data_IF_844697127797
#
_entry.id   IF_844697127797
#
_cell.length_a   1.000
_cell.length_b   1.000
_cell.length_c   1.000
_cell.angle_alpha   90.00
_cell.angle_beta   90.00
_cell.angle_gamma   90.00
#
_symmetry.space_group_name_H-M   'P 1'
#
loop_
_entity.id
_entity.type
_entity.pdbx_description
1 polymer ?
#
# COMPACT_ATOMS: atom_id res chain seq x y z
N UNK A 1 -2.47 -20.33 -9.09
CA UNK A 1 -2.05 -19.46 -9.88
C UNK A 1 -2.18 -18.04 -9.20
N UNK A 2 -1.71 -17.67 -8.45
CA UNK A 2 -1.63 -16.33 -7.70
C UNK A 2 -1.49 -14.75 -8.41
N UNK A 3 -1.85 -14.01 -8.19
CA UNK A 3 -1.45 -12.58 -8.49
C UNK A 3 0.09 -12.10 -8.67
N UNK A 4 0.70 -11.58 -9.83
CA UNK A 4 1.79 -10.96 -9.47
C UNK A 4 1.72 -9.56 -8.88
N UNK A 5 2.11 -9.58 -7.53
CA UNK A 5 2.60 -8.11 -7.07
C UNK A 5 3.68 -7.19 -7.56
N UNK A 6 3.34 -5.99 -7.88
CA UNK A 6 4.26 -5.19 -9.05
C UNK A 6 4.49 -4.20 -7.71
N UNK A 7 5.53 -3.81 -7.50
CA UNK A 7 5.55 -2.28 -6.44
C UNK A 7 6.09 -1.12 -6.91
N UNK A 8 5.50 -0.06 -7.21
CA UNK A 8 5.98 1.08 -8.34
C UNK A 8 7.11 1.93 -7.63
N UNK A 9 8.42 2.42 -8.24
CA UNK A 9 9.35 3.49 -7.74
C UNK A 9 8.57 3.89 -6.65
N UNK A 10 7.41 4.83 -7.47
CA UNK A 10 7.24 5.78 -5.89
C UNK A 10 6.33 5.31 -4.61
N UNK A 11 6.18 4.05 -4.77
CA UNK A 11 6.01 3.31 -3.81
C UNK A 11 6.67 2.36 -3.01
N UNK A 12 8.36 2.25 -3.73
CA UNK A 12 9.37 1.75 -3.12
C UNK A 12 9.66 3.06 -2.02
N UNK A 13 9.65 4.29 -2.76
CA UNK A 13 10.04 5.47 -2.10
C UNK A 13 9.56 5.71 -0.51
N UNK A 14 7.76 5.68 -0.73
CA UNK A 14 7.09 6.00 0.47
C UNK A 14 7.82 4.99 1.35
N UNK A 15 7.72 3.34 0.85
CA UNK A 15 7.92 2.50 2.10
C UNK A 15 9.42 3.07 2.66
N UNK A 16 10.54 3.24 1.81
CA UNK A 16 12.05 3.89 2.26
C UNK A 16 11.96 5.19 3.00
N UNK A 17 10.85 5.58 2.83
CA UNK A 17 10.92 7.16 3.62
C UNK A 17 10.44 6.50 5.21
N UNK A 18 8.89 5.70 5.07
CA UNK A 18 8.12 5.23 6.14
C UNK A 18 9.25 4.59 7.10
N UNK A 19 9.88 3.32 6.68
CA UNK A 19 10.94 2.38 7.28
C UNK A 19 11.75 4.03 8.28
N UNK A 20 12.04 4.49 7.49
CA UNK A 20 13.06 5.73 8.04
C UNK A 20 12.87 6.48 9.12
N UNK A 21 11.43 7.04 9.01
CA UNK A 21 10.71 7.82 9.64
C UNK A 21 10.28 7.05 11.08
N UNK A 22 10.11 6.09 10.77
CA UNK A 22 9.85 4.94 12.30
C UNK A 22 10.85 4.71 12.55
N UNK A 23 11.98 3.96 12.13
CA UNK A 23 13.03 3.25 12.76
C UNK A 23 14.25 4.54 12.93
N UNK A 24 14.71 5.49 12.48
CA UNK A 24 15.83 6.81 12.62
C UNK A 24 15.21 7.89 13.32
N UNK A 25 13.75 8.38 13.10
CA UNK A 25 13.71 9.54 13.66
C UNK A 25 13.01 9.08 14.91
N UNK A 26 11.51 8.59 15.15
CA UNK A 26 11.10 7.95 16.01
C UNK A 26 11.74 6.78 16.76
N UNK A 27 12.49 6.00 16.60
CA UNK A 27 13.73 5.13 17.22
C UNK A 27 13.07 3.70 17.70
N UNK A 28 12.07 3.65 16.69
CA UNK A 28 11.10 2.63 17.05
C UNK A 28 10.98 1.40 16.30
N UNK A 29 12.37 0.42 16.74
CA UNK A 29 12.13 -0.65 15.58
C UNK A 29 11.39 -1.71 16.11
N UNK A 30 10.19 -1.69 17.61
CA UNK A 30 8.99 -2.28 16.79
C UNK A 30 7.92 -1.92 16.18
N UNK A 31 8.11 -0.29 16.07
CA UNK A 31 7.24 0.02 14.59
C UNK A 31 7.71 -0.51 13.75
N UNK A 32 8.68 -0.50 13.06
CA UNK A 32 9.29 -0.57 11.63
C UNK A 32 8.81 -2.45 11.48
N UNK A 33 9.11 -3.23 12.42
CA UNK A 33 8.72 -4.50 12.55
C UNK A 33 7.35 -4.94 12.21
N UNK A 34 6.37 -3.80 13.25
CA UNK A 34 4.94 -3.87 12.68
C UNK A 34 4.65 -3.67 11.98
N UNK A 35 5.39 -2.59 10.78
CA UNK A 35 4.73 -2.28 9.89
C UNK A 35 5.00 -2.96 8.52
N UNK A 36 6.19 -3.42 9.05
CA UNK A 36 7.12 -4.41 7.92
C UNK A 36 6.23 -5.86 7.38
N UNK A 37 5.67 -6.03 8.86
CA UNK A 37 5.42 -7.90 9.27
C UNK A 37 3.85 -7.68 8.60
N UNK A 38 2.68 -6.00 8.47
CA UNK A 38 1.57 -6.30 8.31
C UNK A 38 1.32 -5.70 6.82
N UNK A 39 2.27 -5.01 6.07
CA UNK A 39 2.49 -4.95 4.72
C UNK A 39 2.72 -6.26 4.24
N UNK A 40 3.96 -7.12 4.89
CA UNK A 40 3.91 -8.61 3.84
C UNK A 40 2.16 -9.33 3.96
N UNK A 41 1.98 -9.36 4.82
CA UNK A 41 0.76 -9.82 5.48
C UNK A 41 -0.17 -9.87 4.23
N UNK A 42 -0.81 -8.56 4.16
CA UNK A 42 -1.25 -7.67 3.40
C UNK A 42 -0.49 -7.96 1.35
N UNK A 43 0.79 -8.30 1.55
CA UNK A 43 1.08 -8.62 -0.09
C UNK A 43 0.97 -9.88 -0.55
N UNK A 44 1.05 -10.75 0.75
CA UNK A 44 0.17 -12.25 0.55
C UNK A 44 -0.92 -12.11 0.14
N UNK A 45 -2.15 -11.64 1.03
CA UNK A 45 -3.23 -11.58 0.44
C UNK A 45 -3.85 -10.97 -1.00
N UNK A 46 -2.84 -10.10 -1.18
CA UNK A 46 -3.31 -9.29 -2.59
C UNK A 46 -3.07 -10.97 -3.57
N UNK A 47 -1.53 -11.41 -3.50
CA UNK A 47 -1.59 -12.50 -4.53
C UNK A 47 -2.41 -13.69 -4.43
N UNK A 48 -3.35 -13.79 -3.68
CA UNK A 48 -4.41 -15.10 -3.47
C UNK A 48 -6.03 -14.05 -3.98
N UNK A 49 -6.10 -13.24 -3.28
CA UNK A 49 -7.45 -12.01 -3.49
C UNK A 49 -7.48 -11.11 -3.84
N UNK A 50 -6.86 -10.37 -5.03
CA UNK A 50 -6.48 -9.01 -4.66
C UNK A 50 -7.83 -8.17 -4.66
N UNK A 51 -9.40 -8.31 -5.00
CA UNK A 51 -10.46 -8.16 -4.82
C UNK A 51 -10.93 -7.63 -3.16
N UNK A 52 -10.05 -8.68 -2.21
CA UNK A 52 -11.28 -8.07 -1.51
C UNK A 52 -10.45 -7.30 -0.41
N UNK A 53 -10.29 -5.77 -0.82
CA UNK A 53 -10.04 -5.04 -0.25
C UNK A 53 -11.02 -3.92 -1.01
N UNK A 54 -11.36 -2.90 0.00
CA UNK A 54 -12.41 -1.76 -0.50
C UNK A 54 -11.63 -0.72 -1.33
N UNK A 55 -12.28 -0.25 -2.31
CA UNK A 55 -12.57 0.35 -3.26
C UNK A 55 -11.78 1.89 -2.26
N UNK A 56 -10.82 2.61 -3.12
CA UNK A 56 -10.69 3.68 -2.36
C UNK A 56 -12.08 4.47 -2.07
N UNK A 57 -11.93 5.73 -0.76
CA UNK A 57 -13.24 6.08 -0.48
C UNK A 57 -13.16 7.53 -1.56
N UNK A 58 -12.01 8.14 -1.88
CA UNK A 58 -11.65 9.26 -2.46
C UNK A 58 -12.19 8.66 -3.93
N UNK A 59 -13.74 10.02 -4.71
CA UNK A 59 -14.00 9.44 -6.12
C UNK A 59 -13.26 9.50 -7.11
N UNK A 60 -12.11 10.09 -7.51
CA UNK A 60 -11.78 10.30 -8.78
C UNK A 60 -10.93 8.78 -8.43
N UNK A 61 -10.50 8.25 -7.64
CA UNK A 61 -9.35 7.51 -7.18
C UNK A 61 -10.52 5.82 -7.27
N UNK A 62 -11.43 5.77 -7.07
CA UNK A 62 -12.73 4.71 -6.82
C UNK A 62 -13.16 4.98 -8.50
N UNK A 63 -12.94 6.04 -9.28
CA UNK A 63 -13.72 5.67 -10.64
C UNK A 63 -12.43 5.64 -11.53
N UNK A 64 -11.22 5.52 -11.01
CA UNK A 64 -9.86 5.06 -11.68
C UNK A 64 -9.58 3.54 -11.50
N UNK A 65 -10.21 3.11 -10.30
CA UNK A 65 -10.77 1.46 -9.93
C UNK A 65 -9.58 1.73 -8.76
N UNK A 66 -9.03 2.20 -8.13
CA UNK A 66 -7.91 2.10 -7.22
C UNK A 66 -8.74 1.49 -5.96
N UNK A 67 -8.06 0.70 -4.93
CA UNK A 67 -8.36 0.04 -4.10
C UNK A 67 -7.33 0.33 -3.12
N UNK A 68 -8.01 -0.12 -1.68
CA UNK A 68 -7.19 0.46 -0.41
C UNK A 68 -6.79 -0.43 0.60
N UNK A 69 -5.85 -0.67 1.10
CA UNK A 69 -5.82 -1.34 2.38
C UNK A 69 -4.84 -0.50 3.29
N UNK A 70 -5.31 -0.98 5.02
CA UNK A 70 -4.77 -0.52 6.11
C UNK A 70 -3.15 -1.26 6.36
N UNK A 71 -2.28 -0.25 6.44
CA UNK A 71 -1.15 -1.37 7.23
C UNK A 71 -0.79 -0.36 8.63
N UNK A 72 -1.26 -0.52 9.50
CA UNK A 72 -1.76 0.17 10.80
C UNK A 72 -1.77 1.66 10.71
N UNK A 73 -1.55 2.85 10.85
CA UNK A 73 -1.76 4.06 10.86
C UNK A 73 -1.39 4.08 8.97
N UNK A 74 -0.59 3.61 8.51
CA UNK A 74 -0.55 4.09 6.74
C UNK A 74 -1.83 3.36 5.97
N UNK A 75 -1.77 3.68 4.77
CA UNK A 75 -2.74 3.51 3.97
C UNK A 75 -1.37 3.14 2.67
N UNK A 76 -2.00 2.27 1.85
CA UNK A 76 -1.55 1.68 0.38
C UNK A 76 -2.69 1.87 -0.89
N UNK A 77 -2.01 2.45 -1.74
CA UNK A 77 -3.44 2.44 -2.67
C UNK A 77 -2.57 1.51 -3.88
N UNK A 78 -4.02 0.35 -4.12
CA UNK A 78 -3.00 -0.47 -5.78
C UNK A 78 -4.07 -0.16 -6.81
N UNK A 79 -4.05 -1.01 -7.77
CA UNK A 79 -4.98 -1.64 -8.78
C UNK A 79 -5.12 -2.34 -9.52
N UNK A 80 -5.58 -3.18 -10.13
CA UNK A 80 -5.72 -5.09 -10.31
C UNK A 80 -5.91 -5.30 -11.48
N UNK A 81 -4.71 -5.36 -12.36
CA UNK A 81 -4.86 -5.51 -13.57
C UNK A 81 -5.24 -7.54 -14.01
N UNK A 82 -6.66 -7.98 -13.27
CA UNK A 82 -7.31 -9.17 -13.96
C UNK A 82 -6.94 -9.77 -15.05
N UNK A 83 -6.39 -9.19 -16.40
CA UNK A 83 -6.41 -9.79 -17.16
C UNK A 83 -4.60 -10.52 -17.19
N UNK A 84 -3.88 -9.38 -17.17
CA UNK A 84 -2.62 -10.15 -16.51
C UNK A 84 -2.45 -10.79 -15.80
N UNK A 85 -3.07 -10.86 -14.52
CA UNK A 85 -3.14 -11.37 -13.37
C UNK A 85 -1.99 -10.61 -12.81
N UNK A 86 -1.76 -9.08 -12.43
CA UNK A 86 -1.01 -7.81 -11.89
C UNK A 86 -1.43 -7.12 -10.43
N UNK A 87 -0.96 -7.37 -9.90
CA UNK A 87 -1.01 -5.81 -8.81
C UNK A 87 -0.31 -5.05 -8.52
N UNK A 88 -0.75 -3.93 -9.04
CA UNK A 88 0.61 -2.71 -8.62
C UNK A 88 0.09 -1.85 -7.53
N UNK A 89 1.03 -1.74 -6.59
CA UNK A 89 0.75 -1.08 -5.19
C UNK A 89 1.58 0.50 -6.11
N UNK A 90 0.57 0.88 -5.91
CA UNK A 90 0.79 2.68 -6.53
C UNK A 90 1.53 3.75 -5.53
N UNK A 91 1.10 3.69 -4.50
CA UNK A 91 1.61 4.48 -3.19
C UNK A 91 1.09 4.60 -2.09
N UNK A 92 1.82 4.37 -0.74
CA UNK A 92 2.09 4.36 0.20
C UNK A 92 2.19 5.49 1.45
N UNK A 93 1.24 5.99 1.97
CA UNK A 93 0.97 7.09 2.65
C UNK A 93 0.39 6.79 4.37
N UNK A 94 1.01 8.06 5.06
CA UNK A 94 0.15 8.31 6.62
C UNK A 94 -1.32 8.82 6.20
N UNK A 95 -2.30 7.75 6.90
CA UNK A 95 -3.65 8.06 6.79
C UNK A 95 -3.74 9.24 7.27
N UNK A 96 -2.87 9.88 7.89
CA UNK A 96 -3.22 11.40 8.30
C UNK A 96 -2.94 12.29 7.10
N UNK A 97 -2.04 11.62 6.48
CA UNK A 97 -1.51 13.12 5.29
C UNK A 97 -2.51 13.07 4.44
N UNK A 98 -2.38 14.51 3.69
CA UNK A 98 -3.84 14.88 2.80
C UNK A 98 -3.08 13.98 1.53
N UNK A 99 -3.40 12.80 1.60
CA UNK A 99 -2.04 12.86 0.15
C UNK A 99 -2.93 12.78 -1.58
N UNK A 100 -4.08 13.30 -1.67
CA UNK A 100 -4.86 14.36 -2.80
C UNK A 100 -3.85 14.78 -3.37
N UNK A 101 -2.91 15.42 -2.80
CA UNK A 101 -1.45 16.44 -3.37
C UNK A 101 -0.70 15.76 -4.23
N UNK A 102 -0.54 14.30 -4.30
CA UNK A 102 0.22 13.35 -4.74
C UNK A 102 0.00 12.21 -5.83
N UNK A 103 -1.62 12.48 -6.04
CA UNK A 103 -2.21 11.34 -6.91
C UNK A 103 -2.78 12.58 -8.14
#
# INVERSE_FOLDING_TARGET
MGYEVIVTPYAEQDYGEIVHYLGDVLHSRQAVASFVGRLDECLRHLQETPEMYEFSQEPLLRARGYRKFLIGNYVALYLIDAKNQKVWIARIFHGSQDYQKYL
#
